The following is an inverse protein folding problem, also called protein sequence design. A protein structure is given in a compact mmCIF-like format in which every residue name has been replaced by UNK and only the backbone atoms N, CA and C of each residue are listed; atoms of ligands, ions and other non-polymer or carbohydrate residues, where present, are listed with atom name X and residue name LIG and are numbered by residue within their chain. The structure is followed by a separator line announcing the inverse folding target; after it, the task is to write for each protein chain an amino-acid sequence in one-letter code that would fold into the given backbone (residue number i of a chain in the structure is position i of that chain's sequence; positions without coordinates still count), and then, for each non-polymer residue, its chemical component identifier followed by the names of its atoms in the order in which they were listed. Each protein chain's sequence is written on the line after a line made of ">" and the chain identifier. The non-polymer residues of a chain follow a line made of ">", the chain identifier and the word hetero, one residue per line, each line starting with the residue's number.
data_IF_812448376129
#
_entry.id   IF_812448376129
#
_cell.length_a   1.000
_cell.length_b   1.000
_cell.length_c   1.000
_cell.angle_alpha   90.00
_cell.angle_beta   90.00
_cell.angle_gamma   90.00
#
_symmetry.space_group_name_H-M   'P 1'
#
loop_
_entity.id
_entity.type
_entity.pdbx_description
1 polymer ?
#
# COMPACT_ATOMS: atom_id res chain seq x y z
N UNK A 1 4.32 15.82 -20.63
CA UNK A 1 4.68 14.65 -19.49
C UNK A 1 5.19 13.49 -20.21
N UNK A 2 6.30 13.14 -20.22
CA UNK A 2 7.27 12.00 -20.68
C UNK A 2 7.09 10.66 -19.51
N UNK A 3 6.86 9.53 -20.04
CA UNK A 3 7.11 8.43 -19.29
C UNK A 3 8.19 8.58 -18.65
N UNK A 4 9.58 8.33 -19.28
CA UNK A 4 10.79 8.85 -18.63
C UNK A 4 10.54 9.91 -17.01
N UNK A 5 10.07 11.08 -17.08
CA UNK A 5 10.20 11.73 -15.93
C UNK A 5 9.11 11.06 -15.19
N UNK A 6 7.96 10.15 -15.25
CA UNK A 6 7.59 9.47 -14.21
C UNK A 6 8.62 8.50 -13.84
N UNK A 7 9.34 7.42 -14.48
CA UNK A 7 9.97 6.37 -14.15
C UNK A 7 11.02 7.07 -13.55
N UNK A 8 11.90 8.45 -13.59
CA UNK A 8 12.55 8.91 -13.20
C UNK A 8 12.59 9.31 -11.42
N UNK A 9 11.36 9.71 -11.17
CA UNK A 9 10.62 9.61 -10.38
C UNK A 9 10.53 9.12 -9.42
N UNK A 10 9.87 8.22 -9.46
CA UNK A 10 9.99 6.72 -8.80
C UNK A 10 11.28 5.83 -8.74
N UNK A 11 12.38 5.98 -9.82
CA UNK A 11 13.81 6.09 -9.46
C UNK A 11 14.60 6.08 -8.06
N UNK A 12 14.33 7.45 -8.32
CA UNK A 12 14.64 8.64 -7.32
C UNK A 12 14.41 8.41 -5.71
N UNK A 13 12.60 7.79 -5.77
CA UNK A 13 12.00 7.43 -4.20
C UNK A 13 12.65 6.28 -3.80
N UNK A 14 13.00 5.39 -4.75
CA UNK A 14 13.57 4.07 -4.57
C UNK A 14 15.03 4.41 -4.01
N UNK A 15 16.10 5.44 -4.61
CA UNK A 15 16.90 5.79 -4.40
C UNK A 15 16.60 5.78 -2.87
N UNK A 16 15.94 6.91 -2.64
CA UNK A 16 15.42 7.85 -0.76
C UNK A 16 14.74 6.49 -0.26
N UNK A 17 14.94 5.47 -0.29
CA UNK A 17 13.82 4.23 0.52
C UNK A 17 12.20 5.08 0.68
N UNK A 18 11.40 5.91 0.19
CA UNK A 18 10.27 6.16 0.06
C UNK A 18 9.54 5.76 -1.15
N UNK A 19 10.08 4.67 -1.79
CA UNK A 19 9.11 3.85 -2.73
C UNK A 19 8.57 2.57 -2.24
N UNK A 20 7.57 2.20 -2.17
CA UNK A 20 7.11 0.97 -1.23
C UNK A 20 7.96 -0.52 -1.30
N UNK A 21 8.24 -0.71 -0.16
CA UNK A 21 9.11 -1.88 -0.13
C UNK A 21 7.83 -3.03 0.19
N UNK A 22 7.32 -3.93 -0.82
CA UNK A 22 6.29 -4.82 0.00
C UNK A 22 7.70 -6.19 0.87
N UNK A 23 8.58 -6.32 0.85
CA UNK A 23 9.24 -7.05 2.06
C UNK A 23 9.69 -6.38 2.86
N UNK A 24 9.01 -5.35 3.11
CA UNK A 24 9.37 -3.96 4.35
C UNK A 24 9.74 -4.69 5.81
N UNK A 25 11.27 -4.98 6.42
CA UNK A 25 11.75 -5.76 7.60
C UNK A 25 10.74 -5.32 9.22
N UNK A 26 10.33 -3.90 9.00
CA UNK A 26 9.52 -4.01 10.31
C UNK A 26 7.63 -4.11 9.96
N UNK A 27 7.60 -4.34 9.16
CA UNK A 27 5.91 -4.84 8.52
C UNK A 27 5.87 -5.83 8.26
N UNK A 28 5.23 -7.22 9.11
CA UNK A 28 4.12 -8.17 8.11
C UNK A 28 2.88 -7.76 7.31
N UNK A 29 3.64 -8.25 5.97
CA UNK A 29 2.72 -7.60 4.99
C UNK A 29 1.30 -8.57 5.05
N UNK A 30 0.48 -7.38 5.09
CA UNK A 30 -1.26 -7.84 4.79
C UNK A 30 -1.52 -7.77 3.35
N UNK A 31 -1.70 -6.52 2.99
CA UNK A 31 -2.26 -6.36 1.45
C UNK A 31 -1.68 -4.91 1.18
N UNK A 32 -1.95 -4.58 -0.23
CA UNK A 32 -1.69 -3.54 -0.84
C UNK A 32 -2.28 -3.47 -2.10
N UNK A 33 -2.93 -2.02 -2.44
CA UNK A 33 -3.33 -1.03 -3.68
C UNK A 33 -2.64 -0.49 -4.38
N UNK A 34 -3.12 -0.22 -5.97
CA UNK A 34 -2.42 0.69 -6.45
C UNK A 34 -3.45 1.75 -7.30
N UNK A 35 -3.52 2.96 -7.33
CA UNK A 35 -3.99 3.96 -7.93
C UNK A 35 -3.63 4.69 -9.05
N UNK A 36 -4.07 4.75 -10.35
CA UNK A 36 -3.64 5.64 -10.99
C UNK A 36 -4.51 7.07 -11.71
N UNK A 37 -3.83 7.92 -10.89
CA UNK A 37 -4.79 9.41 -11.62
C UNK A 37 -4.06 10.01 -13.03
N UNK A 38 -4.96 10.71 -13.56
CA UNK A 38 -4.63 11.61 -15.25
C UNK A 38 -5.44 12.28 -15.52
N UNK A 39 -4.76 13.64 -15.96
CA UNK A 39 -5.86 13.96 -17.12
C UNK A 39 -4.77 14.81 -18.01
N UNK A 40 -5.40 15.86 -18.97
CA UNK A 40 -4.31 16.25 -19.92
C UNK A 40 -3.02 16.61 -19.50
N UNK A 41 -2.87 17.75 -18.44
CA UNK A 41 -1.80 17.70 -17.68
C UNK A 41 -0.89 17.05 -16.64
N UNK A 42 -2.21 16.94 -15.59
CA UNK A 42 -1.67 16.26 -14.50
C UNK A 42 -1.70 14.81 -14.42
N UNK A 43 -0.91 14.02 -13.62
CA UNK A 43 -0.98 12.90 -12.98
C UNK A 43 -0.60 12.51 -11.92
N UNK A 44 -0.95 11.11 -10.99
CA UNK A 44 -0.46 10.81 -9.80
C UNK A 44 -0.30 9.84 -9.51
N UNK A 45 0.20 8.67 -8.90
CA UNK A 45 0.12 7.74 -8.42
C UNK A 45 0.43 6.94 -7.19
N UNK A 46 -0.57 6.35 -6.62
CA UNK A 46 -0.85 6.15 -4.85
C UNK A 46 -0.38 4.38 -4.92
N UNK A 47 -0.08 4.39 -4.09
CA UNK A 47 1.04 3.07 -3.92
C UNK A 47 0.25 3.16 -2.15
N UNK A 48 -1.15 2.09 -1.95
CA UNK A 48 -1.06 1.87 -0.43
C UNK A 48 -0.78 0.36 -0.11
N UNK A 49 -0.03 0.41 1.24
CA UNK A 49 0.93 -0.86 1.10
C UNK A 49 0.02 -1.09 2.84
N UNK A 50 -0.37 -2.11 3.22
CA UNK A 50 -0.75 -2.81 4.40
C UNK A 50 -0.12 -3.22 5.07
N UNK A 51 0.19 -2.73 6.55
CA UNK A 51 0.77 -4.08 7.12
C UNK A 51 1.17 -4.31 8.35
N UNK A 52 1.29 -5.09 9.18
CA UNK A 52 1.22 -5.46 10.77
C UNK A 52 2.52 -4.76 11.08
N UNK A 53 2.67 -3.97 11.83
CA UNK A 53 3.97 -3.40 12.68
C UNK A 53 3.84 -3.54 14.75
N UNK A 54 4.52 -4.71 14.67
CA UNK A 54 4.40 -4.99 16.41
C UNK A 54 4.84 -3.50 17.10
N UNK A 55 6.23 -3.20 16.71
CA UNK A 55 6.63 -1.96 17.11
C UNK A 55 5.74 -1.11 17.48
N UNK A 56 4.93 -0.40 15.90
CA UNK A 56 4.12 0.26 15.96
C UNK A 56 2.58 0.14 16.65
N UNK A 57 2.28 -1.09 17.14
CA UNK A 57 1.43 -1.80 18.34
C UNK A 57 -0.27 -1.08 17.36
N UNK A 58 0.08 -1.78 15.82
CA UNK A 58 -1.27 -1.61 14.72
C UNK A 58 -0.88 -2.20 13.75
N UNK A 59 -1.64 -2.06 13.32
CA UNK A 59 -2.56 -2.26 11.33
C UNK A 59 -2.17 -1.12 10.93
N UNK A 60 -1.14 -0.80 10.04
CA UNK A 60 -0.55 0.12 9.82
C UNK A 60 -0.65 0.25 7.98
N UNK A 61 -1.58 1.48 7.43
CA UNK A 61 -1.63 1.45 5.86
C UNK A 61 -0.29 2.79 5.66
N UNK A 62 0.36 2.37 4.68
CA UNK A 62 0.82 4.10 4.52
C UNK A 62 0.77 4.35 2.77
N UNK A 63 0.19 5.64 2.71
CA UNK A 63 0.28 5.69 1.53
C UNK A 63 1.92 6.16 0.58
N UNK A 64 2.20 5.78 -0.59
CA UNK A 64 3.36 6.43 -1.62
C UNK A 64 2.59 7.35 -2.39
N UNK A 65 2.93 8.29 -2.53
CA UNK A 65 2.33 9.39 -3.39
C UNK A 65 3.58 10.09 -4.19
N UNK A 66 2.99 9.86 -5.39
CA UNK A 66 3.88 10.29 -6.53
C UNK A 66 3.15 11.11 -7.52
N UNK A 67 3.36 11.88 -8.33
CA UNK A 67 3.16 12.75 -9.15
C UNK A 67 3.91 14.35 -9.81
N UNK A 68 3.24 15.05 -10.24
CA UNK A 68 3.52 16.15 -10.92
C UNK A 68 2.45 17.28 -10.39
N UNK A 69 1.84 16.89 -9.99
CA UNK A 69 0.40 17.40 -9.26
C UNK A 69 0.01 17.73 -7.78
N UNK A 70 1.47 17.06 -7.13
CA UNK A 70 0.79 17.09 -5.38
C UNK A 70 0.38 18.54 -4.39
N UNK A 71 -0.36 18.50 -4.06
CA UNK A 71 -0.81 19.36 -3.52
C UNK A 71 -0.08 19.67 -2.06
N UNK A 72 0.49 18.95 -1.53
CA UNK A 72 1.56 19.61 -0.15
C UNK A 72 2.81 18.03 -0.49
N UNK A 73 3.78 18.45 0.14
CA UNK A 73 4.75 17.41 0.32
C UNK A 73 5.16 17.35 -1.02
N UNK A 74 6.50 16.27 -1.05
CA UNK A 74 6.96 15.89 -2.15
C UNK A 74 6.94 14.26 -2.31
N UNK A 75 7.41 13.64 -4.01
CA UNK A 75 7.11 12.72 -4.09
C UNK A 75 7.29 11.97 -3.17
N UNK A 76 6.49 10.52 -2.70
CA UNK A 76 6.92 9.71 -1.36
C UNK A 76 5.95 10.15 -0.11
N UNK A 77 6.10 9.94 0.75
CA UNK A 77 5.48 9.79 2.00
C UNK A 77 5.83 10.50 3.26
N UNK A 78 4.84 11.56 3.80
CA UNK A 78 4.80 12.08 4.98
C UNK A 78 4.20 11.72 6.24
N UNK A 79 4.67 11.86 7.41
CA UNK A 79 4.02 11.34 8.80
C UNK A 79 2.32 10.85 8.69
N UNK A 80 2.09 11.71 7.98
CA UNK A 80 0.33 11.94 7.87
C UNK A 80 -0.15 10.97 7.08
N UNK A 81 1.04 10.35 5.85
CA UNK A 81 0.62 9.11 5.24
C UNK A 81 0.56 8.03 6.09
N UNK A 82 0.72 7.93 7.13
CA UNK A 82 0.95 7.15 8.19
C UNK A 82 -0.52 6.91 9.06
N UNK A 83 -1.37 5.40 8.89
CA UNK A 83 -2.35 5.83 8.93
C UNK A 83 -2.86 4.20 9.70
N UNK A 84 -3.19 4.35 10.91
CA UNK A 84 -3.37 3.56 11.97
C UNK A 84 -5.03 3.12 11.39
N UNK A 85 -5.14 1.19 11.60
CA UNK A 85 -6.60 0.99 10.86
C UNK A 85 -7.25 0.40 12.16
N UNK A 86 -6.52 -0.14 12.72
CA UNK A 86 -7.55 -0.39 14.33
C UNK A 86 -7.54 0.43 15.40
N UNK A 87 -8.84 0.93 15.64
CA UNK A 87 -9.48 1.86 16.48
C UNK A 87 -9.13 1.30 18.02
N UNK A 88 -9.21 -0.12 18.14
CA UNK A 88 -9.18 -0.47 19.54
C UNK A 88 -8.03 -1.64 20.16
N UNK A 89 -6.63 -0.85 19.17
CA UNK A 89 -5.65 -1.99 19.12
C UNK A 89 -5.33 -2.59 20.83
N UNK A 90 -5.49 -1.83 21.57
CA UNK A 90 -5.56 -1.98 23.35
C UNK A 90 -6.50 -3.76 23.92
N UNK A 91 -7.37 -3.74 22.99
CA UNK A 91 -8.22 -4.93 23.42
C UNK A 91 -7.90 -6.16 22.18
N UNK A 92 -7.39 -5.81 20.97
CA UNK A 92 -6.92 -7.34 20.11
C UNK A 92 -5.69 -7.87 20.45
N UNK A 93 -4.98 -6.92 21.48
CA UNK A 93 -3.24 -7.86 21.36
C UNK A 93 -2.96 -8.47 22.69
N UNK A 94 -2.47 -9.69 23.23
CA UNK A 94 -2.62 -9.56 24.63
C UNK A 94 -1.46 -9.38 25.65
N UNK A 95 -1.95 -8.22 26.07
CA UNK A 95 -0.78 -7.60 27.09
C UNK A 95 0.23 -8.34 28.09
N UNK A 96 -0.04 -9.78 27.45
CA UNK A 96 1.17 -10.65 28.45
C UNK A 96 1.71 -11.44 27.29
N UNK A 97 1.59 -11.62 26.29
CA UNK A 97 2.31 -12.23 24.86
C UNK A 97 1.91 -10.98 23.26
N UNK A 98 2.81 -10.58 23.54
CA UNK A 98 3.02 -9.40 22.61
C UNK A 98 2.66 -10.30 21.08
N UNK A 99 2.07 -9.84 20.12
CA UNK A 99 1.78 -10.26 19.09
C UNK A 99 0.42 -11.27 18.95
N UNK A 100 0.13 -11.94 20.04
CA UNK A 100 -0.71 -12.25 20.09
C UNK A 100 -2.40 -12.37 19.79
N UNK A 101 -3.40 -12.58 19.52
CA UNK A 101 -4.68 -12.32 19.42
C UNK A 101 -5.29 -12.51 20.51
N UNK A 102 -5.68 -11.68 21.27
CA UNK A 102 -6.67 -11.79 22.81
C UNK A 102 -8.12 -12.22 22.67
N UNK A 103 -8.77 -12.24 21.50
CA UNK A 103 -9.94 -12.73 21.16
C UNK A 103 -10.95 -11.52 21.21
N UNK A 104 -10.82 -10.09 21.13
CA UNK A 104 -12.18 -8.86 21.14
C UNK A 104 -12.07 -8.98 19.93
N UNK A 105 -13.23 -8.47 19.19
CA UNK A 105 -13.39 -7.65 18.15
C UNK A 105 -12.88 -6.89 17.93
N UNK A 106 -12.47 -6.70 16.47
CA UNK A 106 -11.81 -5.63 15.75
C UNK A 106 -12.47 -4.78 15.28
N UNK A 107 -11.75 -3.47 15.49
CA UNK A 107 -13.07 -2.23 15.20
C UNK A 107 -11.90 -1.54 14.38
N UNK A 108 -12.61 -0.99 13.28
CA UNK A 108 -11.93 -0.58 12.00
C UNK A 108 -12.66 0.72 11.89
N UNK A 109 -12.45 1.94 11.92
CA UNK A 109 -13.31 3.65 11.37
C UNK A 109 -14.21 2.93 11.81
N UNK A 110 -14.64 2.98 13.10
CA UNK A 110 -15.62 2.82 14.22
C UNK A 110 -16.81 1.27 13.70
N UNK A 111 -16.36 0.67 13.29
CA UNK A 111 -17.02 -0.28 12.66
C UNK A 111 -16.40 -1.47 13.46
N UNK A 112 -17.52 -2.30 14.36
CA UNK A 112 -16.88 -3.86 15.08
C UNK A 112 -16.96 -5.06 13.71
N UNK A 113 -16.02 -5.72 13.54
CA UNK A 113 -15.75 -6.84 12.82
C UNK A 113 -15.66 -8.05 14.06
N UNK A 114 -16.21 -8.66 13.18
CA UNK A 114 -16.45 -10.32 14.19
C UNK A 114 -15.55 -11.04 13.71
N UNK A 115 -14.04 -11.72 13.93
CA UNK A 115 -13.08 -12.36 13.12
C UNK A 115 -13.49 -13.86 13.51
N UNK A 116 -13.43 -14.66 12.67
CA UNK A 116 -13.22 -16.01 12.47
C UNK A 116 -11.84 -16.49 13.03
N UNK A 117 -11.44 -16.06 14.51
CA UNK A 117 -10.44 -16.45 15.05
C UNK A 117 -10.71 -16.70 16.29
N UNK A 118 -9.58 -17.96 17.27
CA UNK A 118 -9.68 -17.96 18.06
C UNK A 118 -8.59 -17.03 18.99
N UNK A 119 -8.77 -16.72 20.35
CA UNK A 119 -7.89 -16.39 21.74
C UNK A 119 -6.56 -17.32 21.44
N UNK A 120 -5.46 -17.09 20.73
CA UNK A 120 -3.99 -17.42 21.17
C UNK A 120 -3.18 -17.32 19.76
N UNK A 121 -3.91 -17.01 18.95
CA UNK A 121 -3.65 -17.24 16.96
C UNK A 121 -3.01 -15.74 17.07
N UNK A 122 -1.72 -16.03 15.65
CA UNK A 122 -1.08 -14.94 15.71
C UNK A 122 -1.52 -13.57 15.22
N UNK A 123 -1.54 -12.51 15.61
CA UNK A 123 -2.18 -11.33 15.01
C UNK A 123 -2.09 -11.24 13.28
N UNK A 124 -0.91 -11.58 12.79
CA UNK A 124 -0.34 -10.98 11.23
C UNK A 124 -1.29 -11.83 10.75
N UNK A 125 -1.64 -13.45 11.32
CA UNK A 125 -2.75 -14.29 10.67
C UNK A 125 -4.30 -13.64 10.69
N UNK A 126 -4.77 -13.30 11.86
CA UNK A 126 -6.01 -12.89 12.29
C UNK A 126 -6.31 -11.74 11.32
N UNK A 127 -5.06 -10.57 11.35
CA UNK A 127 -5.42 -9.31 10.42
C UNK A 127 -5.06 -9.85 9.01
N UNK A 128 -4.69 -10.76 8.43
CA UNK A 128 -5.10 -10.89 6.96
C UNK A 128 -5.92 -11.89 6.62
N UNK A 129 -6.74 -12.36 7.70
CA UNK A 129 -8.14 -13.06 7.48
C UNK A 129 -9.13 -11.43 7.20
N UNK A 130 -8.85 -10.47 7.51
CA UNK A 130 -9.73 -9.64 7.11
C UNK A 130 -9.85 -9.28 5.76
N UNK A 131 -8.83 -9.18 5.35
CA UNK A 131 -8.84 -9.01 3.77
C UNK A 131 -10.04 -9.26 2.78
N UNK A 132 -10.07 -10.40 2.59
CA UNK A 132 -11.00 -11.06 1.56
C UNK A 132 -12.63 -10.11 2.05
N UNK A 133 -12.89 -9.91 3.23
CA UNK A 133 -14.05 -9.28 3.17
C UNK A 133 -14.48 -7.69 3.74
N UNK A 134 -13.26 -6.93 3.86
CA UNK A 134 -13.32 -6.23 4.75
C UNK A 134 -11.81 -4.94 4.25
N UNK A 135 -11.29 -5.78 2.71
CA UNK A 135 -10.40 -4.46 1.91
C UNK A 135 -10.85 -3.17 1.98
N UNK A 136 -12.03 -2.58 1.59
CA UNK A 136 -11.86 -1.70 1.41
C UNK A 136 -12.47 -0.74 2.41
N UNK A 137 -12.50 -1.47 3.81
CA UNK A 137 -12.55 -0.85 5.44
C UNK A 137 -11.29 -0.54 5.53
N UNK A 138 -10.45 -1.30 5.01
CA UNK A 138 -8.82 -1.38 5.42
C UNK A 138 -8.16 -0.56 5.19
N UNK A 139 -8.22 -0.78 3.69
CA UNK A 139 -7.60 0.24 3.01
C UNK A 139 -7.97 2.14 2.78
N UNK A 140 -7.59 2.84 2.16
CA UNK A 140 -7.63 4.06 2.00
C UNK A 140 -8.99 4.53 1.22
N UNK A 141 -10.15 5.43 2.28
CA UNK A 141 -10.78 6.49 1.16
C UNK A 141 -10.68 7.34 0.65
N UNK A 142 -11.72 7.67 -0.23
CA UNK A 142 -11.69 9.14 -0.96
C UNK A 142 -10.98 10.08 -0.29
N UNK A 143 -11.49 10.51 0.90
CA UNK A 143 -10.89 11.77 1.70
C UNK A 143 -9.71 11.33 2.21
N UNK A 144 -8.81 10.15 2.04
CA UNK A 144 -7.49 10.12 2.23
C UNK A 144 -6.69 10.09 1.56
N UNK A 145 -6.92 9.08 0.28
CA UNK A 145 -6.36 8.90 -0.85
C UNK A 145 -6.25 10.91 -1.51
N UNK A 146 -7.41 11.51 -1.56
CA UNK A 146 -7.34 12.76 -2.02
C UNK A 146 -6.52 13.72 -1.07
N UNK A 147 -5.62 13.58 -0.02
CA UNK A 147 -5.21 14.52 0.92
C UNK A 147 -4.47 15.20 -0.16
N UNK A 148 -3.32 14.43 -0.91
CA UNK A 148 -2.19 15.21 -1.32
C UNK A 148 -2.19 15.30 -2.80
N UNK A 149 -3.89 14.98 -3.37
CA UNK A 149 -3.74 15.12 -4.85
C UNK A 149 -4.81 15.85 -5.11
N UNK A 150 -4.79 17.25 -6.21
CA UNK A 150 -6.48 17.17 -6.40
C UNK A 150 -7.84 16.61 -6.77
N UNK A 151 -8.36 16.95 -6.44
CA UNK A 151 -9.68 15.86 -5.81
C UNK A 151 -10.43 16.31 -6.97
N UNK A 152 -9.92 16.91 -8.04
CA UNK A 152 -11.29 16.53 -9.23
C UNK A 152 -9.72 16.04 -10.45
N UNK A 153 -8.52 15.55 -10.24
CA UNK A 153 -8.34 14.69 -11.31
C UNK A 153 -8.72 13.09 -11.37
N UNK A 154 -9.03 12.51 -12.74
CA UNK A 154 -9.87 11.41 -12.52
C UNK A 154 -8.67 10.28 -12.16
N UNK A 155 -9.30 9.14 -11.30
CA UNK A 155 -8.86 7.98 -11.34
C UNK A 155 -9.19 7.22 -12.64
N UNK A 156 -7.89 6.28 -13.45
CA UNK A 156 -8.09 6.22 -15.12
C UNK A 156 -7.81 4.37 -14.46
N UNK A 157 -7.16 4.04 -13.06
CA UNK A 157 -6.81 2.95 -13.32
C UNK A 157 -6.55 2.49 -11.59
N UNK A 158 -7.32 1.64 -11.51
CA UNK A 158 -6.90 0.59 -9.60
C UNK A 158 -6.44 -0.70 -10.10
N UNK A 159 -5.34 -0.87 -9.27
CA UNK A 159 -4.91 -2.45 -9.47
C UNK A 159 -4.70 -2.98 -8.00
N UNK A 160 -5.52 -4.20 -7.76
CA UNK A 160 -5.76 -4.97 -6.40
C UNK A 160 -3.85 -6.19 -6.74
N UNK A 161 -3.57 -6.30 -7.69
CA UNK A 161 -3.18 -7.10 -8.38
C UNK A 161 -1.68 -6.73 -9.43
N UNK A 162 -0.42 -6.84 -9.01
CA UNK A 162 0.45 -6.30 -9.96
C UNK A 162 1.92 -7.15 -9.76
N UNK A 163 2.93 -7.15 -10.35
CA UNK A 163 4.13 -7.73 -10.24
C UNK A 163 5.45 -6.59 -9.36
N UNK A 164 5.90 -6.54 -8.63
CA UNK A 164 5.96 -5.15 -7.64
C UNK A 164 7.56 -5.82 -7.81
N UNK A 165 8.30 -4.28 -8.05
CA UNK A 165 9.86 -5.32 -8.02
C UNK A 165 10.73 -5.50 -6.80
N UNK A 166 11.58 -6.18 -6.97
CA UNK A 166 11.98 -6.43 -5.84
C UNK A 166 13.22 -5.68 -5.37
N UNK A 167 13.18 -4.52 -4.11
CA UNK A 167 14.25 -3.66 -4.49
C UNK A 167 15.33 -4.12 -3.79
N UNK A 168 15.71 -5.10 -2.52
CA UNK A 168 16.75 -5.69 -2.28
C UNK A 168 17.57 -5.89 -3.07
N UNK A 169 17.06 -6.54 -4.53
CA UNK A 169 17.84 -7.05 -5.84
C UNK A 169 18.14 -6.05 -6.59
N UNK A 170 18.16 -4.65 -5.90
CA UNK A 170 18.75 -3.56 -7.02
C UNK A 170 17.73 -2.94 -8.44
N UNK A 171 16.80 -3.79 -8.36
CA UNK A 171 15.64 -3.61 -9.70
C UNK A 171 15.31 -2.23 -9.43
N UNK A 172 15.11 -0.98 -9.92
CA UNK A 172 14.54 -0.21 -9.91
C UNK A 172 13.52 0.14 -10.51
N UNK A 173 12.62 0.88 -9.79
CA UNK A 173 11.12 1.01 -10.71
C UNK A 173 11.04 0.90 -12.38
N UNK A 174 11.92 2.11 -12.75
CA UNK A 174 12.31 1.84 -14.47
C UNK A 174 12.43 0.66 -15.12
N UNK A 175 13.12 -0.24 -14.73
CA UNK A 175 13.27 -1.76 -15.06
C UNK A 175 12.08 -2.90 -14.46
N UNK A 176 11.27 -2.33 -13.78
CA UNK A 176 9.69 -3.07 -13.79
C UNK A 176 8.93 -3.13 -15.24
N UNK A 177 8.29 -4.27 -15.33
CA UNK A 177 7.82 -4.11 -16.61
C UNK A 177 6.37 -3.21 -15.93
N UNK A 178 5.92 -3.72 -15.25
CA UNK A 178 4.79 -3.43 -14.48
C UNK A 178 4.78 -1.58 -14.34
N UNK A 179 5.90 -0.97 -13.80
CA UNK A 179 6.12 0.45 -13.93
C UNK A 179 6.50 1.01 -14.68
N UNK A 180 6.78 0.53 -15.54
CA UNK A 180 7.21 0.74 -17.34
C UNK A 180 5.73 1.41 -18.47
N UNK A 181 5.31 -0.42 -18.03
CA UNK A 181 3.57 0.36 -18.28
C UNK A 181 2.84 1.00 -17.88
N UNK A 182 2.45 1.08 -16.54
CA UNK A 182 1.73 2.47 -15.81
C UNK A 182 2.57 3.74 -16.01
N UNK A 183 3.72 4.21 -16.37
CA UNK A 183 4.18 5.44 -16.81
C UNK A 183 3.26 5.57 -18.11
N UNK A 184 3.52 4.52 -19.21
CA UNK A 184 2.64 4.71 -20.42
C UNK A 184 1.30 4.98 -20.09
N UNK A 185 0.87 4.14 -19.80
CA UNK A 185 -0.62 4.35 -19.31
C UNK A 185 -0.86 6.02 -19.15
N UNK A 186 -0.15 6.32 -17.34
CA UNK A 186 -0.27 7.69 -17.02
C UNK A 186 0.15 9.25 -17.97
N UNK A 187 1.16 8.66 -18.92
CA UNK A 187 1.56 9.49 -19.92
C UNK A 187 0.56 10.16 -21.31
N UNK A 188 -0.14 8.74 -21.65
CA UNK A 188 -1.09 9.39 -22.36
C UNK A 188 -2.39 8.74 -22.56
N UNK A 189 -3.10 8.55 -20.67
CA UNK A 189 -4.21 8.04 -20.81
C UNK A 189 -5.00 6.43 -20.93
N UNK A 190 -4.13 5.78 -22.01
CA UNK A 190 -4.61 5.01 -22.48
C UNK A 190 -4.33 3.67 -21.88
N UNK A 191 -5.43 2.92 -21.01
CA UNK A 191 -5.47 1.87 -19.96
C UNK A 191 -5.14 0.62 -20.45
N UNK A 192 -5.26 0.16 -21.94
CA UNK A 192 -4.67 -0.60 -22.67
C UNK A 192 -3.72 -0.73 -22.51
N UNK A 193 -2.74 -0.12 -22.46
CA UNK A 193 -1.10 -0.52 -22.06
C UNK A 193 -0.44 -1.15 -21.19
N UNK A 194 -1.53 -0.90 -20.15
CA UNK A 194 -1.16 -1.95 -18.71
C UNK A 194 -1.66 -3.26 -19.27
N UNK A 195 -0.95 -3.89 -19.66
CA UNK A 195 -0.88 -5.31 -20.36
C UNK A 195 0.17 -6.17 -19.70
N UNK A 196 0.30 -6.99 -18.77
CA UNK A 196 1.78 -7.81 -18.10
C UNK A 196 1.48 -8.82 -18.40
N UNK A 197 2.82 -9.73 -18.78
CA UNK A 197 3.01 -11.00 -18.93
C UNK A 197 3.44 -11.90 -17.70
N UNK A 198 3.73 -10.82 -16.57
CA UNK A 198 4.14 -11.74 -15.71
C UNK A 198 3.02 -11.79 -14.26
N UNK A 199 3.49 -12.64 -13.92
CA UNK A 199 2.15 -13.19 -12.68
C UNK A 199 2.24 -12.21 -11.89
N UNK A 200 1.43 -11.55 -10.97
CA UNK A 200 1.53 -10.49 -9.94
C UNK A 200 1.55 -11.34 -8.32
N UNK A 201 2.28 -10.65 -8.07
CA UNK A 201 3.63 -11.22 -6.64
C UNK A 201 2.94 -10.23 -5.68
N UNK A 202 2.17 -9.11 -5.24
CA UNK A 202 1.57 -8.64 -4.70
C UNK A 202 1.21 -9.31 -3.21
N UNK A 203 0.35 -10.70 -3.49
CA UNK A 203 -0.23 -11.25 -2.16
C UNK A 203 1.15 -11.32 -1.01
N UNK A 204 1.26 -11.22 0.15
CA UNK A 204 1.99 -11.71 1.07
C UNK A 204 2.38 -12.65 1.20
N UNK A 205 1.69 -13.44 1.02
CA UNK A 205 2.63 -14.65 0.22
C UNK A 205 4.21 -15.07 -0.31
N UNK A 206 3.70 -14.08 -0.54
CA UNK A 206 5.51 -13.43 -1.95
C UNK A 206 6.25 -13.10 -1.24
N UNK A 207 6.59 -12.26 -0.11
CA UNK A 207 7.41 -11.67 0.70
C UNK A 207 7.12 -12.20 2.42
N UNK A 208 7.77 -13.29 1.89
CA UNK A 208 8.11 -14.14 3.51
C UNK A 208 9.05 -13.52 4.49
N UNK A 209 10.07 -12.82 4.31
CA UNK A 209 10.96 -12.06 5.03
C UNK A 209 10.18 -10.52 5.41
N UNK A 210 9.02 -10.14 4.84
CA UNK A 210 8.64 -8.53 5.57
C UNK A 210 8.11 -8.88 7.73
N UNK A 211 8.58 -7.70 7.70
CA UNK A 211 8.52 -8.33 9.42
C UNK A 211 9.07 -8.83 10.47
N UNK A 212 10.36 -9.33 9.37
CA UNK A 212 11.16 -9.98 10.78
C UNK A 212 12.16 -9.52 11.04
N UNK A 213 12.16 -7.85 11.49
CA UNK A 213 13.47 -7.27 11.72
C UNK A 213 12.71 -6.20 13.13
#
# INVERSE_FOLDING_TARGET
>A
MRSAEILDQLDTAAADFMFPDLNHGYYYAVDARLHAYRDAQRWALIVETLGYSPRAGNLIEVLHVFGNCLTEGEPGYVNEDFLSRVDNWDEIEDVDQPEIYHGASIVVRGRRIAVAAERGEDLVDVLRRLVPDHRDLLLADEVELRRRIPADIPEIMRLDQWHHPDLLQDTPPSQSITFRQLADVLTTGDVSRYAPDTPPNTHWSNWPESGNL
#
